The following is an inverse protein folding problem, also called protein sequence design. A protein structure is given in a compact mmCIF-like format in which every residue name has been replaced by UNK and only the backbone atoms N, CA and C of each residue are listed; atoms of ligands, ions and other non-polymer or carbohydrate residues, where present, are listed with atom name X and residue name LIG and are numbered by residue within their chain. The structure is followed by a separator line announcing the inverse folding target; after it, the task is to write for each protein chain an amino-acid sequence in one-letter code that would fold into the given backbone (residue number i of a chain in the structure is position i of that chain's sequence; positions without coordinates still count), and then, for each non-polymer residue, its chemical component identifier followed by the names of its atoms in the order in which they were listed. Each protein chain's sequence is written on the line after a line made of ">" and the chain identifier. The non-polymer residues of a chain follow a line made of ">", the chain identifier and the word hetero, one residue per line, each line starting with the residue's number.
data_IF_392874607354
#
_entry.id   IF_392874607354
#
_cell.length_a   1.000
_cell.length_b   1.000
_cell.length_c   1.000
_cell.angle_alpha   90.00
_cell.angle_beta   90.00
_cell.angle_gamma   90.00
#
_symmetry.space_group_name_H-M   'P 1'
#
loop_
_entity.id
_entity.type
_entity.pdbx_description
1 polymer ?
#
# COMPACT_ATOMS: atom_id res chain seq x y z
N UNK A 1 -6.63 31.22 1.55
CA UNK A 1 -6.38 29.42 1.36
C UNK A 1 -7.28 29.06 0.67
N UNK A 2 -6.44 28.16 -0.90
CA UNK A 2 -6.41 27.53 -1.51
C UNK A 2 -7.23 26.58 -1.19
N UNK A 3 -8.42 25.70 -1.54
CA UNK A 3 -9.00 24.83 -1.12
C UNK A 3 -8.88 23.37 -2.06
N UNK A 4 -9.12 22.36 -1.13
CA UNK A 4 -8.96 21.30 -1.93
C UNK A 4 -9.94 20.42 -1.72
N UNK A 5 -10.38 20.00 -2.72
CA UNK A 5 -11.98 19.00 -2.57
C UNK A 5 -11.09 17.23 -2.43
N UNK A 6 -10.69 16.35 -1.52
CA UNK A 6 -10.32 15.43 -1.11
C UNK A 6 -11.28 14.18 -1.40
N UNK A 7 -11.54 13.34 -2.76
CA UNK A 7 -12.05 12.47 -2.81
C UNK A 7 -11.02 10.57 -2.46
N UNK A 8 -11.61 9.40 -1.82
CA UNK A 8 -11.26 8.63 -1.36
C UNK A 8 -12.74 7.94 -1.32
N UNK A 9 -12.53 6.68 -1.02
CA UNK A 9 -13.22 5.88 -0.77
C UNK A 9 -13.50 5.10 0.80
N UNK A 10 -12.45 5.24 1.57
CA UNK A 10 -12.09 4.91 2.53
C UNK A 10 -10.80 5.52 3.13
N UNK A 11 -10.91 5.82 4.52
CA UNK A 11 -9.79 6.53 5.02
C UNK A 11 -8.68 5.26 5.59
N UNK A 12 -7.73 5.27 5.03
CA UNK A 12 -6.68 4.44 4.87
C UNK A 12 -5.66 4.93 5.47
N UNK A 13 -4.79 4.73 6.43
CA UNK A 13 -4.06 5.47 6.91
C UNK A 13 -2.87 6.00 6.02
N UNK A 14 -2.70 5.56 4.93
CA UNK A 14 -1.85 6.65 3.75
C UNK A 14 -2.96 7.64 3.47
N UNK A 15 -4.01 7.54 3.23
CA UNK A 15 -4.95 8.74 2.79
C UNK A 15 -5.16 9.94 3.84
N UNK A 16 -5.14 9.26 4.84
CA UNK A 16 -5.21 10.16 6.19
C UNK A 16 -3.34 11.00 6.74
N UNK A 17 -2.60 10.62 6.29
CA UNK A 17 -1.33 11.23 5.97
C UNK A 17 -1.31 12.00 5.28
N UNK A 18 -1.95 11.64 3.84
CA UNK A 18 -1.79 12.69 2.73
C UNK A 18 -2.88 14.06 3.33
N UNK A 19 -4.10 13.72 3.75
CA UNK A 19 -4.84 14.75 4.02
C UNK A 19 -4.17 15.39 5.14
N UNK A 20 -3.84 15.29 6.39
CA UNK A 20 -2.79 15.76 7.68
C UNK A 20 -1.67 16.72 6.80
N UNK A 21 -1.11 16.53 5.49
CA UNK A 21 0.45 16.90 4.86
C UNK A 21 -0.71 18.09 4.08
N UNK A 22 -1.71 17.95 3.08
CA UNK A 22 -2.40 19.05 2.43
C UNK A 22 -2.87 20.30 3.50
N UNK A 23 -3.32 19.41 4.90
CA UNK A 23 -3.88 20.48 5.70
C UNK A 23 -3.11 21.55 6.29
N UNK A 24 -1.94 20.83 5.92
CA UNK A 24 -0.82 22.19 6.89
C UNK A 24 -0.70 23.56 6.27
N UNK A 25 -1.07 23.37 4.58
CA UNK A 25 -1.34 24.76 3.68
C UNK A 25 -2.56 25.44 2.87
N UNK A 26 -3.67 23.83 3.04
CA UNK A 26 -4.86 24.38 2.18
C UNK A 26 -5.68 23.46 3.30
N UNK A 27 -6.82 24.56 2.91
CA UNK A 27 -8.14 24.05 3.20
C UNK A 27 -9.09 22.49 2.35
N UNK A 28 -9.13 21.97 3.37
CA UNK A 28 -9.08 20.15 2.86
C UNK A 28 -10.53 20.61 3.19
N UNK A 29 -11.25 20.56 2.19
CA UNK A 29 -12.65 19.60 2.15
C UNK A 29 -12.74 17.80 2.16
N UNK A 30 -13.22 17.05 2.76
CA UNK A 30 -13.05 15.69 2.50
C UNK A 30 -14.40 15.14 2.02
N UNK A 31 -14.23 14.37 0.82
CA UNK A 31 -15.36 13.45 0.07
C UNK A 31 -14.72 11.85 0.17
N UNK A 32 -15.42 11.62 1.53
CA UNK A 32 -15.32 10.07 1.22
C UNK A 32 -16.61 9.65 0.73
N UNK A 33 -16.15 8.49 -0.04
CA UNK A 33 -17.61 7.91 -1.09
C UNK A 33 -17.03 6.27 -0.84
N UNK A 34 -17.64 5.53 0.21
CA UNK A 34 -17.77 3.85 0.42
C UNK A 34 -18.87 3.19 -0.77
N UNK A 35 -19.64 3.43 -1.20
CA UNK A 35 -20.63 3.52 -2.33
C UNK A 35 -20.49 3.72 -3.71
N UNK A 36 -20.92 3.22 -4.08
CA UNK A 36 -20.51 3.11 -5.86
C UNK A 36 -21.92 4.64 -6.38
N UNK A 37 -22.79 4.49 -5.59
CA UNK A 37 -23.81 6.29 -5.79
C UNK A 37 -23.20 7.54 -5.10
N UNK A 38 -22.65 8.41 -5.90
CA UNK A 38 -22.33 9.77 -5.59
C UNK A 38 -24.01 10.84 -5.31
N UNK A 39 -23.82 12.17 -4.76
CA UNK A 39 -24.51 12.35 -4.50
C UNK A 39 -24.43 13.88 -5.21
N UNK A 40 -24.44 13.78 -6.58
CA UNK A 40 -24.28 15.23 -7.35
C UNK A 40 -24.99 16.40 -6.83
N UNK A 41 -25.79 16.23 -5.84
CA UNK A 41 -26.14 18.16 -5.42
C UNK A 41 -25.26 18.65 -4.24
N UNK A 42 -24.52 17.46 -3.52
CA UNK A 42 -23.75 17.91 -2.87
C UNK A 42 -22.78 18.20 -3.81
N UNK A 43 -22.21 17.10 -4.50
CA UNK A 43 -20.56 17.25 -5.24
C UNK A 43 -20.68 18.43 -5.69
N UNK A 44 -21.20 19.01 -6.99
CA UNK A 44 -21.29 19.83 -7.69
C UNK A 44 -20.84 21.17 -6.82
N UNK A 45 -21.35 21.46 -5.58
CA UNK A 45 -21.42 22.72 -5.20
C UNK A 45 -19.72 22.61 -4.78
N UNK A 46 -19.86 21.23 -4.29
CA UNK A 46 -18.31 21.10 -3.58
C UNK A 46 -16.81 20.78 -4.36
N UNK A 47 -17.12 20.72 -5.38
CA UNK A 47 -16.29 20.69 -6.93
C UNK A 47 -16.21 22.28 -7.15
N UNK A 48 -17.27 22.97 -7.47
CA UNK A 48 -17.33 24.69 -7.67
C UNK A 48 -16.73 25.44 -6.59
N UNK A 49 -16.37 25.05 -5.15
CA UNK A 49 -15.94 25.61 -4.61
C UNK A 49 -14.38 25.56 -4.14
N UNK A 50 -13.77 24.17 -5.05
CA UNK A 50 -12.57 23.75 -4.64
C UNK A 50 -11.83 24.75 -5.78
N UNK A 51 -10.37 24.50 -5.44
CA UNK A 51 -8.95 25.44 -6.42
C UNK A 51 -8.75 24.63 -6.97
N UNK A 52 -8.93 22.80 -6.89
CA UNK A 52 -7.59 21.97 -6.97
C UNK A 52 -8.74 20.25 -6.48
N UNK A 53 -9.13 19.26 -7.56
CA UNK A 53 -9.28 18.43 -6.82
C UNK A 53 -8.38 17.10 -6.91
N UNK A 54 -8.27 16.69 -5.33
CA UNK A 54 -7.14 15.62 -5.35
C UNK A 54 -7.61 14.45 -4.97
N UNK A 55 -7.55 13.18 -5.29
CA UNK A 55 -8.30 12.02 -5.32
C UNK A 55 -7.17 10.67 -5.13
N UNK A 56 -7.97 9.51 -4.06
CA UNK A 56 -6.89 8.60 -3.92
C UNK A 56 -7.68 7.58 -4.82
N UNK A 57 -7.10 6.70 -6.01
CA UNK A 57 -7.09 5.91 -7.06
C UNK A 57 -8.38 6.52 -7.82
N UNK A 58 -7.71 5.45 -9.23
CA UNK A 58 -8.85 5.91 -10.30
C UNK A 58 -9.73 4.71 -10.36
N UNK A 59 -11.33 5.38 -9.40
CA UNK A 59 -12.16 4.34 -9.11
C UNK A 59 -13.67 5.51 -9.39
N UNK A 60 -14.94 5.11 -8.89
CA UNK A 60 -16.32 5.63 -8.86
C UNK A 60 -16.22 6.51 -8.18
N UNK A 61 -15.62 6.34 -6.56
CA UNK A 61 -15.47 7.73 -5.64
C UNK A 61 -14.52 8.77 -6.45
N UNK A 62 -13.99 8.46 -7.49
CA UNK A 62 -13.38 9.64 -7.68
C UNK A 62 -13.51 10.08 -9.38
N UNK A 63 -14.94 9.35 -9.76
CA UNK A 63 -15.18 9.19 -11.04
C UNK A 63 -15.90 10.72 -10.75
N UNK A 64 -16.60 11.11 -10.32
CA UNK A 64 -17.37 12.41 -10.62
C UNK A 64 -16.47 13.75 -10.70
N UNK A 65 -15.62 13.54 -9.17
CA UNK A 65 -15.00 14.71 -8.91
C UNK A 65 -13.92 15.35 -10.00
N UNK A 66 -13.54 13.99 -10.54
CA UNK A 66 -11.96 14.68 -11.13
C UNK A 66 -13.05 14.65 -13.03
N UNK A 67 -14.17 14.17 -13.16
CA UNK A 67 -14.64 14.92 -14.48
C UNK A 67 -15.44 15.81 -14.44
N UNK A 68 -16.30 15.91 -13.42
CA UNK A 68 -16.40 17.68 -12.93
C UNK A 68 -15.40 18.67 -12.79
N UNK A 69 -14.25 18.11 -12.09
CA UNK A 69 -12.77 19.34 -12.32
C UNK A 69 -12.23 19.94 -13.91
N UNK A 70 -12.24 18.15 -14.41
CA UNK A 70 -12.63 18.56 -15.56
C UNK A 70 -13.34 19.57 -16.98
N UNK A 71 -14.15 19.19 -16.38
CA UNK A 71 -15.35 20.26 -17.21
C UNK A 71 -15.34 21.39 -16.50
N UNK A 72 -15.17 21.87 -16.01
CA UNK A 72 -15.15 23.21 -15.07
C UNK A 72 -13.55 23.53 -15.16
N UNK A 73 -12.30 23.33 -15.83
CA UNK A 73 -11.47 23.57 -16.58
C UNK A 73 -10.45 23.59 -14.54
N UNK A 74 -10.75 22.94 -13.87
CA UNK A 74 -10.20 22.97 -12.71
C UNK A 74 -9.01 22.32 -12.38
N UNK A 75 -7.63 22.64 -11.67
CA UNK A 75 -6.85 21.03 -11.76
C UNK A 75 -7.02 20.05 -11.09
N UNK A 76 -6.72 19.18 -11.43
CA UNK A 76 -6.60 17.58 -10.17
C UNK A 76 -5.57 16.45 -10.61
N UNK A 77 -5.14 16.09 -9.55
CA UNK A 77 -4.02 15.43 -9.23
C UNK A 77 -4.87 13.82 -8.29
N UNK A 78 -4.24 12.82 -8.70
CA UNK A 78 -4.98 11.40 -9.20
C UNK A 78 -3.60 10.81 -8.62
N UNK A 79 -3.90 9.89 -7.24
CA UNK A 79 -3.17 9.01 -6.77
C UNK A 79 -3.33 7.83 -7.34
N UNK A 80 -2.47 7.14 -8.45
CA UNK A 80 -2.77 5.44 -8.76
C UNK A 80 -1.87 4.58 -8.24
N UNK A 81 -1.75 3.49 -8.87
CA UNK A 81 -0.54 2.29 -8.76
C UNK A 81 -1.04 1.54 -7.90
N UNK A 82 -2.40 1.16 -7.22
CA UNK A 82 -2.66 -0.29 -6.89
C UNK A 82 -3.55 -0.87 -8.19
N UNK A 83 -4.49 -1.51 -7.33
CA UNK A 83 -5.55 -2.40 -8.32
C UNK A 83 -6.25 -1.70 -9.04
N UNK A 84 -6.48 -0.44 -9.07
CA UNK A 84 -6.86 0.12 -10.58
C UNK A 84 -5.89 0.81 -11.67
N UNK A 85 -4.58 -0.04 -11.87
CA UNK A 85 -3.73 -0.31 -12.80
C UNK A 85 -3.04 -1.31 -13.22
N UNK A 86 -3.86 -2.62 -12.06
CA UNK A 86 -2.91 -3.97 -12.31
C UNK A 86 -4.09 -4.79 -13.20
N UNK A 87 -3.54 -5.54 -13.75
CA UNK A 87 -3.67 -6.79 -14.78
C UNK A 87 -3.16 -7.84 -14.75
N UNK A 88 -3.66 -9.11 -13.58
CA UNK A 88 -3.13 -10.17 -13.02
C UNK A 88 -4.54 -11.39 -12.94
N UNK A 89 -4.89 -11.67 -14.23
CA UNK A 89 -5.89 -12.55 -15.00
C UNK A 89 -5.39 -13.65 -14.23
N UNK A 90 -4.81 -14.26 -14.29
CA UNK A 90 -4.23 -15.55 -13.35
C UNK A 90 -4.71 -15.75 -11.66
N UNK A 91 -5.38 -14.44 -11.29
CA UNK A 91 -5.83 -14.69 -9.92
C UNK A 91 -6.66 -13.81 -10.14
N UNK A 92 -7.33 -13.27 -11.14
CA UNK A 92 -8.73 -11.67 -11.27
C UNK A 92 -8.38 -11.02 -10.41
N UNK A 93 -7.02 -10.79 -10.49
CA UNK A 93 -6.99 -8.83 -9.65
C UNK A 93 -6.55 -8.12 -11.23
N UNK A 94 -7.59 -6.77 -10.37
CA UNK A 94 -6.87 -5.98 -11.37
C UNK A 94 -7.70 -4.82 -11.80
N UNK A 95 -8.34 -3.28 -12.34
CA UNK A 95 -9.31 -3.31 -12.93
C UNK A 95 -8.74 -3.14 -14.33
N UNK A 96 -7.70 -3.37 -14.76
CA UNK A 96 -7.67 -3.40 -16.05
C UNK A 96 -7.90 -4.57 -16.93
N UNK A 97 -8.29 -5.61 -16.34
CA UNK A 97 -8.78 -6.64 -16.66
C UNK A 97 -9.49 -7.09 -17.64
N UNK A 98 -10.53 -5.80 -17.79
CA UNK A 98 -11.67 -5.52 -18.85
C UNK A 98 -13.01 -4.75 -18.30
N UNK A 99 -14.43 -4.74 -18.83
CA UNK A 99 -15.13 -4.38 -18.34
C UNK A 99 -15.37 -2.46 -17.66
N UNK A 100 -16.44 -2.75 -16.98
CA UNK A 100 -17.12 -1.06 -16.91
C UNK A 100 -15.65 -0.66 -15.82
N UNK A 101 -15.35 -1.10 -15.14
CA UNK A 101 -13.94 -0.73 -14.28
C UNK A 101 -12.43 -0.48 -14.77
N UNK A 102 -12.78 -0.99 -16.08
CA UNK A 102 -11.22 -0.73 -16.97
C UNK A 102 -11.53 0.87 -17.59
N UNK A 103 -12.81 0.84 -18.25
CA UNK A 103 -13.26 2.18 -18.88
C UNK A 103 -13.49 3.19 -17.73
N UNK A 104 -13.81 3.12 -16.60
CA UNK A 104 -14.18 4.30 -15.63
C UNK A 104 -12.81 4.61 -15.35
N UNK A 105 -11.83 3.32 -14.62
CA UNK A 105 -10.55 4.07 -13.98
C UNK A 105 -9.67 4.72 -15.12
N UNK A 106 -9.65 4.67 -16.79
CA UNK A 106 -9.04 4.91 -17.39
C UNK A 106 -9.74 5.88 -18.32
N UNK A 107 -10.81 6.09 -17.95
CA UNK A 107 -11.65 7.53 -18.22
C UNK A 107 -11.07 8.77 -16.95
N UNK A 108 -10.82 8.70 -15.26
CA UNK A 108 -10.22 9.21 -14.80
C UNK A 108 -9.14 10.07 -14.87
N UNK A 109 -8.29 8.15 -15.10
CA UNK A 109 -6.82 8.81 -15.26
C UNK A 109 -6.81 9.85 -16.26
N UNK A 110 -7.34 9.58 -17.44
CA UNK A 110 -6.83 10.28 -18.69
C UNK A 110 -7.75 11.97 -18.45
N UNK A 111 -8.53 12.14 -17.68
CA UNK A 111 -8.99 13.53 -17.27
C UNK A 111 -8.43 13.91 -16.28
N UNK A 112 -7.76 13.49 -15.40
CA UNK A 112 -6.75 14.09 -13.94
C UNK A 112 -5.61 14.82 -14.33
N UNK A 113 -5.57 16.24 -14.34
CA UNK A 113 -4.56 17.05 -14.79
C UNK A 113 -3.12 16.01 -14.57
N UNK A 114 -2.75 15.59 -13.45
CA UNK A 114 -1.73 14.96 -12.89
C UNK A 114 -1.68 13.80 -12.53
N UNK A 115 -0.90 12.86 -12.62
CA UNK A 115 -1.07 11.35 -11.87
C UNK A 115 0.13 11.61 -11.44
N UNK A 116 -0.09 10.94 -9.86
CA UNK A 116 1.01 10.42 -8.63
C UNK A 116 1.16 8.76 -9.13
N UNK A 117 1.92 8.09 -9.31
CA UNK A 117 2.07 7.14 -8.02
C UNK A 117 3.29 6.39 -7.04
N UNK A 118 3.31 5.32 -6.59
CA UNK A 118 3.41 5.12 -4.85
C UNK A 118 4.99 4.56 -5.22
N UNK A 119 5.38 3.97 -6.55
CA UNK A 119 6.30 3.69 -7.19
C UNK A 119 7.07 3.25 -8.53
N UNK A 120 8.17 3.35 -8.86
CA UNK A 120 8.43 2.97 -9.86
C UNK A 120 7.62 1.73 -11.41
N UNK A 121 7.80 0.69 -10.15
CA UNK A 121 6.91 0.02 -10.35
C UNK A 121 5.47 -0.08 -11.10
N UNK A 122 4.89 0.78 -10.21
CA UNK A 122 3.24 0.97 -10.38
C UNK A 122 3.52 2.23 -11.69
N UNK A 123 4.25 2.93 -12.04
CA UNK A 123 4.58 3.78 -13.01
C UNK A 123 4.83 2.74 -14.59
N UNK A 124 5.59 1.83 -14.41
CA UNK A 124 5.60 0.69 -15.22
C UNK A 124 4.37 0.62 -15.74
N UNK A 125 3.54 -0.34 -14.60
CA UNK A 125 1.90 -0.78 -14.61
C UNK A 125 1.27 0.62 -15.90
N UNK A 126 1.09 1.54 -15.22
CA UNK A 126 0.65 2.36 -15.84
C UNK A 126 0.58 2.68 -17.63
N UNK A 127 1.96 2.98 -17.78
CA UNK A 127 2.63 2.74 -18.84
C UNK A 127 1.82 1.43 -19.97
N UNK A 128 1.88 0.27 -19.28
CA UNK A 128 1.98 -1.20 -19.90
C UNK A 128 -0.17 -1.34 -19.75
N UNK A 129 -0.48 -1.43 -18.62
CA UNK A 129 -1.62 -1.45 -18.49
C UNK A 129 -2.86 -0.54 -18.90
N UNK A 130 -2.81 0.55 -18.90
CA UNK A 130 -3.30 1.44 -19.37
C UNK A 130 -3.37 2.48 -20.42
N UNK A 131 -2.02 2.57 -20.76
CA UNK A 131 -1.49 3.07 -22.05
C UNK A 131 -1.95 4.47 -22.78
N UNK A 132 -1.35 5.61 -20.89
CA UNK A 132 -1.93 6.98 -21.27
C UNK A 132 -0.78 7.79 -22.08
N UNK A 133 -1.01 8.19 -23.57
CA UNK A 133 0.20 8.91 -24.16
C UNK A 133 -0.31 10.37 -23.60
N UNK A 134 1.22 11.15 -23.47
CA UNK A 134 1.65 12.43 -23.34
C UNK A 134 1.17 12.56 -21.99
N UNK A 135 0.90 11.62 -20.65
CA UNK A 135 -0.09 12.09 -19.89
C UNK A 135 1.33 12.52 -18.80
N UNK A 136 1.22 12.98 -17.84
CA UNK A 136 2.21 13.17 -17.20
C UNK A 136 1.80 12.36 -15.54
N UNK A 137 2.94 11.12 -15.10
CA UNK A 137 2.95 10.56 -14.22
C UNK A 137 4.48 10.79 -13.33
N UNK A 138 3.68 10.78 -11.93
CA UNK A 138 5.17 11.78 -11.19
C UNK A 138 5.13 10.22 -10.23
N UNK A 139 6.34 9.91 -10.08
CA UNK A 139 6.42 8.84 -8.76
C UNK A 139 6.69 9.61 -7.75
N UNK A 140 5.97 9.52 -6.43
CA UNK A 140 5.73 9.59 -5.25
C UNK A 140 5.60 8.78 -4.29
N UNK A 141 6.93 8.48 -3.93
CA UNK A 141 6.75 7.16 -2.75
C UNK A 141 5.83 7.56 -2.03
N UNK A 142 5.27 6.65 -0.74
CA UNK A 142 4.89 6.36 0.07
C UNK A 142 5.87 7.41 1.56
N UNK A 143 5.57 8.31 2.60
CA UNK A 143 6.35 8.16 3.50
C UNK A 143 6.03 7.50 4.34
N UNK A 144 6.66 6.66 5.54
CA UNK A 144 6.32 5.97 6.41
C UNK A 144 7.07 5.99 7.46
N UNK A 145 6.19 7.09 8.41
CA UNK A 145 5.97 7.48 10.15
C UNK A 145 7.03 6.72 10.62
N UNK A 146 7.94 6.91 11.24
CA UNK A 146 8.53 6.50 12.55
C UNK A 146 8.32 6.69 13.65
N UNK A 147 7.05 5.94 14.07
CA UNK A 147 6.42 6.28 15.21
C UNK A 147 6.74 4.77 16.13
N UNK A 148 7.66 4.00 16.07
CA UNK A 148 8.10 3.11 16.63
C UNK A 148 9.00 3.37 17.49
N UNK A 149 10.21 4.40 17.11
CA UNK A 149 11.49 5.10 17.66
C UNK A 149 12.74 3.78 17.55
N UNK A 150 13.65 4.20 18.65
CA UNK A 150 14.47 3.31 18.59
C UNK A 150 14.37 1.74 18.69
N UNK A 151 15.62 0.60 18.25
CA UNK A 151 15.22 -0.56 18.18
C UNK A 151 15.99 -0.73 19.68
N UNK A 152 15.30 -1.65 20.46
CA UNK A 152 16.13 -2.56 21.25
C UNK A 152 17.14 -3.17 20.80
N UNK A 153 17.73 -2.81 21.67
CA UNK A 153 19.14 -4.05 21.60
C UNK A 153 19.41 -5.28 21.85
N UNK A 154 18.33 -6.04 22.08
CA UNK A 154 18.47 -7.34 22.64
C UNK A 154 18.12 -8.27 21.46
N UNK A 155 18.45 -9.82 21.57
CA UNK A 155 18.23 -10.57 20.59
C UNK A 155 16.36 -10.52 20.33
N UNK A 156 16.10 -10.99 19.69
CA UNK A 156 14.48 -10.97 19.13
C UNK A 156 13.87 -12.98 19.19
N UNK A 157 13.11 -13.11 19.71
CA UNK A 157 12.59 -14.42 19.94
C UNK A 157 12.42 -15.23 18.17
N UNK A 158 13.07 -16.05 18.02
CA UNK A 158 12.99 -16.40 16.51
C UNK A 158 11.03 -16.40 16.31
N UNK A 159 10.94 -15.93 15.26
CA UNK A 159 9.30 -15.82 14.81
C UNK A 159 8.89 -15.29 13.61
N UNK A 160 7.82 -15.70 12.76
CA UNK A 160 7.56 -14.76 11.63
C UNK A 160 6.39 -14.24 11.44
N UNK A 161 6.45 -12.75 10.79
CA UNK A 161 4.82 -12.22 10.78
C UNK A 161 4.56 -11.85 9.25
N UNK A 162 3.19 -11.89 9.05
CA UNK A 162 2.60 -11.27 8.11
C UNK A 162 1.63 -10.75 8.53
N UNK A 163 1.02 -8.74 7.92
CA UNK A 163 0.21 -7.99 8.10
C UNK A 163 -1.02 -8.01 6.79
N UNK A 164 -1.98 -8.36 6.76
CA UNK A 164 -2.52 -8.10 5.98
C UNK A 164 -4.20 -8.51 6.47
N UNK A 165 -5.28 -7.68 5.55
CA UNK A 165 -6.71 -7.93 6.05
C UNK A 165 -6.85 -9.44 5.14
N UNK A 166 -7.21 -10.24 5.34
CA UNK A 166 -7.46 -11.71 5.49
C UNK A 166 -8.86 -11.76 4.67
N UNK A 167 -9.15 -11.66 3.25
CA UNK A 167 -9.78 -11.91 2.23
C UNK A 167 -9.65 -13.42 1.13
N UNK A 168 -10.53 -13.56 0.52
CA UNK A 168 -10.47 -14.41 -1.12
C UNK A 168 -9.62 -13.69 -1.84
N UNK A 169 -8.92 -12.93 -2.12
CA UNK A 169 -8.71 -12.21 -3.13
C UNK A 169 -7.00 -12.16 -2.51
N UNK A 170 -6.70 -11.42 -0.95
CA UNK A 170 -5.71 -11.60 -0.38
C UNK A 170 -4.63 -12.84 -0.21
N UNK A 171 -5.67 -14.13 0.00
CA UNK A 171 -4.68 -15.34 -0.09
C UNK A 171 -3.70 -15.81 -0.88
N UNK A 172 -4.07 -15.21 -1.98
CA UNK A 172 -2.83 -15.89 -3.17
C UNK A 172 -2.07 -14.60 -3.37
N UNK A 173 -2.77 -13.22 -3.57
CA UNK A 173 -2.28 -12.02 -3.88
C UNK A 173 -1.20 -11.85 -2.94
N UNK A 174 -1.44 -11.84 -1.10
CA UNK A 174 -0.46 -11.53 -0.76
C UNK A 174 0.20 -12.36 0.30
N UNK A 175 0.17 -14.08 -0.53
CA UNK A 175 0.97 -15.12 -0.03
C UNK A 175 0.16 -15.16 1.41
N UNK A 176 -0.97 -15.22 1.81
CA UNK A 176 -1.24 -15.70 3.08
C UNK A 176 -1.08 -17.38 3.45
N UNK A 177 -2.21 -17.49 2.09
CA UNK A 177 -2.24 -19.44 1.77
C UNK A 177 -0.14 -20.15 2.55
N UNK A 178 0.36 -19.86 1.40
CA UNK A 178 1.52 -19.96 1.77
C UNK A 178 2.66 -20.25 2.80
N UNK A 179 2.32 -18.70 3.74
CA UNK A 179 2.91 -18.45 4.68
C UNK A 179 2.17 -19.04 5.79
N UNK A 180 0.69 -19.49 6.26
CA UNK A 180 0.50 -20.48 7.25
C UNK A 180 0.99 -22.06 7.23
N UNK A 181 0.92 -22.26 5.24
CA UNK A 181 1.32 -23.88 5.38
C UNK A 181 2.82 -23.58 5.54
N UNK A 182 3.88 -22.62 5.56
CA UNK A 182 5.60 -22.42 5.59
C UNK A 182 5.26 -23.25 7.14
N UNK A 183 4.05 -23.18 8.37
CA UNK A 183 4.52 -23.13 9.49
C UNK A 183 4.83 -24.55 9.73
N UNK A 184 4.20 -25.10 8.77
CA UNK A 184 4.82 -27.22 8.96
C UNK A 184 5.99 -27.50 8.97
N UNK A 185 7.01 -26.44 8.02
CA UNK A 185 8.36 -27.45 7.94
C UNK A 185 9.50 -26.44 8.90
N UNK A 186 8.80 -25.58 9.44
CA UNK A 186 9.30 -24.88 11.18
C UNK A 186 8.64 -24.70 12.24
N UNK A 187 8.19 -26.35 12.83
CA UNK A 187 7.22 -26.17 14.23
C UNK A 187 8.37 -25.38 14.96
N UNK A 188 9.26 -25.37 14.94
CA UNK A 188 9.80 -24.54 16.21
C UNK A 188 9.71 -23.09 16.62
N UNK A 189 9.22 -22.52 15.55
CA UNK A 189 9.21 -21.42 15.83
C UNK A 189 7.50 -20.88 15.80
N UNK A 190 6.71 -19.89 16.21
CA UNK A 190 5.72 -18.91 15.64
C UNK A 190 5.34 -18.52 14.50
N UNK A 191 4.56 -18.84 14.31
CA UNK A 191 4.12 -17.66 13.19
C UNK A 191 2.86 -16.69 13.46
N UNK A 192 3.00 -15.82 12.88
CA UNK A 192 2.06 -14.93 13.83
C UNK A 192 1.27 -14.39 12.17
N UNK A 193 -0.07 -14.55 12.10
CA UNK A 193 -1.33 -13.46 10.66
C UNK A 193 -1.98 -12.58 11.74
N UNK A 194 -1.31 -11.58 11.39
CA UNK A 194 -2.19 -10.10 11.92
C UNK A 194 -3.42 -9.56 10.52
N UNK A 195 -4.35 -9.25 10.84
CA UNK A 195 -5.08 -8.49 10.12
C UNK A 195 -7.06 -8.95 10.25
N UNK A 196 -7.82 -8.00 9.90
CA UNK A 196 -9.20 -7.94 9.94
C UNK A 196 -9.57 -8.75 8.91
N UNK A 197 -10.36 -9.90 9.16
CA UNK A 197 -11.08 -11.03 9.08
C UNK A 197 -12.04 -10.42 8.32
N UNK A 198 -12.42 -10.42 6.79
CA UNK A 198 -13.38 -9.66 5.75
C UNK A 198 -14.19 -10.59 5.17
N UNK A 199 -13.98 -11.62 4.98
CA UNK A 199 -14.88 -12.99 4.39
C UNK A 199 -14.05 -14.38 5.05
N UNK A 200 -15.24 -15.35 4.86
CA UNK A 200 -14.60 -17.25 5.17
C UNK A 200 -12.91 -16.86 4.79
N UNK A 201 -12.12 -16.37 4.28
CA UNK A 201 -10.95 -16.48 4.18
C UNK A 201 -10.16 -17.30 4.84
N UNK A 202 -10.56 -16.58 6.40
CA UNK A 202 -10.02 -17.45 7.78
C UNK A 202 -9.80 -18.45 7.81
N UNK A 203 -10.96 -19.20 7.46
CA UNK A 203 -11.54 -21.09 8.03
C UNK A 203 -10.76 -21.53 7.35
N UNK A 204 -10.37 -21.32 5.88
CA UNK A 204 -9.13 -22.14 5.09
C UNK A 204 -8.08 -21.61 5.45
N UNK A 205 -7.81 -20.75 5.86
CA UNK A 205 -5.97 -20.45 6.49
C UNK A 205 -5.90 -21.40 7.61
N UNK A 206 -7.41 -21.63 8.61
CA UNK A 206 -7.35 -22.49 9.52
C UNK A 206 -7.33 -23.56 9.84
N UNK A 207 -7.86 -24.10 8.44
CA UNK A 207 -8.15 -25.29 8.27
C UNK A 207 -6.27 -25.98 7.28
N UNK A 208 -5.58 -25.51 6.89
CA UNK A 208 -4.50 -25.39 6.57
C UNK A 208 -3.67 -25.40 7.21
N UNK A 209 -3.22 -24.48 8.32
CA UNK A 209 -2.27 -24.10 9.09
C UNK A 209 -2.03 -25.20 9.98
N UNK A 210 -0.32 -25.56 10.54
CA UNK A 210 0.25 -25.96 11.82
C UNK A 210 -0.55 -25.61 12.64
N UNK A 211 -0.06 -26.17 13.60
CA UNK A 211 -0.43 -25.51 15.43
C UNK A 211 0.17 -24.20 15.42
N UNK A 212 1.51 -24.02 15.37
CA UNK A 212 2.49 -23.03 15.42
C UNK A 212 2.22 -21.48 15.11
N UNK A 213 1.06 -21.72 14.04
CA UNK A 213 0.46 -20.99 13.75
C UNK A 213 -0.55 -19.79 14.25
N UNK A 214 -0.37 -18.55 14.59
CA UNK A 214 -1.61 -17.96 15.23
C UNK A 214 -2.31 -16.98 14.43
N UNK A 215 -3.57 -16.75 14.71
CA UNK A 215 -4.59 -15.59 13.80
C UNK A 215 -4.73 -14.34 15.13
N UNK A 216 -4.44 -13.47 14.88
CA UNK A 216 -4.66 -11.97 15.62
C UNK A 216 -5.78 -11.42 15.39
N UNK A 217 -6.65 -11.63 14.09
CA UNK A 217 -7.49 -10.54 13.91
C UNK A 217 -7.04 -9.03 13.52
N UNK A 218 -7.90 -8.21 13.56
CA UNK A 218 -8.00 -7.00 13.55
C UNK A 218 -7.07 -6.79 14.99
N UNK A 219 -6.28 -6.01 15.16
CA UNK A 219 -4.98 -5.02 16.53
C UNK A 219 -5.12 -3.52 16.49
N UNK A 220 -5.46 -3.27 17.66
CA UNK A 220 -5.19 -1.42 17.84
C UNK A 220 -3.98 -1.61 17.07
N UNK A 221 -3.33 -0.18 16.79
CA UNK A 221 -2.06 0.09 16.26
C UNK A 221 -0.97 -0.02 17.55
N UNK A 222 -1.11 0.03 19.06
CA UNK A 222 0.12 -0.10 20.07
C UNK A 222 0.46 -2.23 20.03
N UNK A 223 -0.83 -2.58 19.83
CA UNK A 223 -0.86 -3.72 19.32
C UNK A 223 -0.47 -4.61 18.51
N UNK A 224 -0.35 -3.90 17.42
CA UNK A 224 0.18 -4.20 16.05
C UNK A 224 1.85 -3.98 16.53
N UNK A 225 2.63 -2.53 16.63
CA UNK A 225 3.44 -2.41 16.99
C UNK A 225 4.47 -2.84 17.99
N UNK A 226 3.60 -3.82 19.12
CA UNK A 226 4.21 -4.53 19.85
C UNK A 226 4.73 -5.72 18.60
N UNK A 227 3.51 -6.57 17.98
CA UNK A 227 3.58 -7.76 17.30
C UNK A 227 4.82 -7.41 16.32
N UNK A 228 5.18 -6.28 15.94
CA UNK A 228 6.30 -6.10 14.99
C UNK A 228 7.28 -6.13 15.64
N UNK A 229 7.21 -5.51 16.56
CA UNK A 229 8.58 -5.24 17.38
C UNK A 229 9.12 -6.82 18.29
N UNK A 230 8.20 -7.93 18.47
CA UNK A 230 8.49 -9.04 18.66
C UNK A 230 9.01 -10.09 17.45
N UNK A 231 8.91 -9.68 16.50
CA UNK A 231 8.92 -10.45 14.82
C UNK A 231 10.54 -10.22 14.58
N UNK A 232 11.10 -11.40 14.57
CA UNK A 232 12.40 -11.27 14.08
C UNK A 232 12.76 -11.04 12.75
N UNK A 233 11.23 -11.94 11.79
CA UNK A 233 11.46 -11.96 10.57
C UNK A 233 9.82 -11.35 10.40
N UNK A 234 9.47 -10.81 8.84
CA UNK A 234 8.64 -10.25 8.13
C UNK A 234 8.59 -10.90 7.20
N UNK A 235 7.44 -11.99 6.73
CA UNK A 235 7.15 -12.82 5.36
C UNK A 235 5.99 -12.01 4.34
N UNK A 236 6.66 -11.45 3.45
CA UNK A 236 5.33 -10.87 1.91
C UNK A 236 5.90 -11.63 0.90
N UNK A 237 5.00 -12.80 0.61
CA UNK A 237 4.98 -13.71 -0.30
C UNK A 237 3.87 -13.47 -1.10
N UNK A 238 4.02 -11.92 -1.79
CA UNK A 238 3.16 -11.52 -2.50
C UNK A 238 3.10 -12.24 -4.12
N UNK A 239 2.60 -11.76 -4.89
CA UNK A 239 2.02 -11.86 -6.32
C UNK A 239 1.89 -10.35 -7.46
N UNK A 240 1.38 -9.85 -6.11
CA UNK A 240 1.11 -8.60 -6.59
C UNK A 240 1.17 -7.28 -5.12
N UNK A 241 2.47 -6.53 -5.51
CA UNK A 241 2.50 -5.79 -4.49
C UNK A 241 2.42 -4.28 -5.11
N UNK A 242 1.97 -3.49 -4.63
CA UNK A 242 2.04 -1.29 -5.78
C UNK A 242 3.23 -0.65 -4.67
N UNK A 243 3.33 -0.80 -3.55
CA UNK A 243 4.48 -0.04 -2.55
C UNK A 243 4.56 -1.48 -1.63
N UNK A 244 3.85 -1.88 -0.88
CA UNK A 244 4.49 -3.16 0.71
C UNK A 244 4.82 -2.08 1.87
N UNK A 245 3.55 -1.08 2.49
CA UNK A 245 3.22 -0.46 3.38
C UNK A 245 3.74 -0.93 4.74
N UNK A 246 2.81 -2.26 4.54
CA UNK A 246 3.40 -3.38 5.70
C UNK A 246 5.02 -4.01 5.82
N UNK A 247 5.14 -4.12 4.82
CA UNK A 247 6.66 -4.36 5.16
C UNK A 247 7.72 -3.45 5.46
N UNK A 248 7.16 -1.97 4.66
CA UNK A 248 8.30 -0.80 5.15
C UNK A 248 7.59 -0.43 6.56
N UNK A 249 6.57 -0.68 7.37
CA UNK A 249 6.39 -0.62 8.87
C UNK A 249 7.00 -1.89 9.56
N UNK A 250 7.07 -3.31 9.16
CA UNK A 250 8.07 -3.84 9.89
C UNK A 250 9.89 -3.70 9.76
N UNK A 251 10.11 -3.56 8.58
CA UNK A 251 11.62 -3.09 8.56
C UNK A 251 11.56 -1.80 9.43
N UNK A 252 10.91 -0.91 10.04
CA UNK A 252 10.86 0.15 10.58
C UNK A 252 11.12 -0.51 11.75
N UNK A 253 10.20 -1.32 12.74
CA UNK A 253 9.93 -2.09 13.45
C UNK A 253 11.71 -2.89 13.61
N UNK A 254 12.61 -3.19 12.87
CA UNK A 254 13.72 -4.12 12.88
C UNK A 254 13.14 -5.67 12.55
N UNK A 255 12.13 -5.76 12.16
CA UNK A 255 11.70 -7.27 11.24
C UNK A 255 12.72 -7.42 10.19
N UNK A 256 13.41 -8.14 9.91
CA UNK A 256 13.85 -8.93 8.67
C UNK A 256 13.49 -9.02 7.55
N UNK A 257 13.01 -8.85 6.59
CA UNK A 257 11.87 -9.05 5.51
C UNK A 257 12.29 -9.94 4.62
N UNK A 258 11.42 -11.06 4.03
CA UNK A 258 11.57 -12.60 3.36
C UNK A 258 10.60 -11.71 2.46
N UNK A 259 10.43 -11.26 1.07
CA UNK A 259 10.13 -10.84 0.14
C UNK A 259 10.19 -11.73 -1.18
N UNK A 260 8.56 -11.99 -1.86
CA UNK A 260 9.24 -12.28 -3.28
C UNK A 260 9.12 -11.06 -3.89
N UNK A 261 10.47 -11.40 -5.07
CA UNK A 261 10.90 -10.34 -6.10
C UNK A 261 9.83 -9.87 -7.09
N UNK A 262 8.63 -9.10 -6.48
CA UNK A 262 7.31 -8.99 -7.30
C UNK A 262 7.18 -7.38 -6.88
N UNK A 263 6.24 -6.79 -7.97
CA UNK A 263 5.76 -5.58 -7.95
C UNK A 263 6.95 -4.50 -6.87
N UNK A 264 6.47 -3.63 -6.14
CA UNK A 264 7.73 -2.54 -5.71
C UNK A 264 8.38 -3.45 -4.51
N UNK A 265 8.30 -5.03 -4.40
CA UNK A 265 8.58 -4.96 -2.92
C UNK A 265 10.52 -4.96 -3.26
N UNK A 266 11.02 -5.07 -4.67
CA UNK A 266 12.34 -5.00 -4.54
C UNK A 266 13.04 -3.34 -4.13
N UNK A 267 12.10 -2.27 -4.72
CA UNK A 267 12.38 -1.10 -4.58
C UNK A 267 12.41 -0.46 -2.73
N UNK A 268 11.00 -1.51 -2.50
CA UNK A 268 11.10 -0.71 -0.70
C UNK A 268 12.18 -1.55 0.34
N UNK A 269 12.66 -2.80 -0.17
CA UNK A 269 13.36 -3.58 0.87
C UNK A 269 14.90 -3.40 -0.11
N UNK A 270 14.96 -3.56 -1.02
CA UNK A 270 16.64 -3.48 -1.87
C UNK A 270 17.12 -4.53 -1.81
N UNK A 271 18.70 -4.04 -0.88
CA UNK A 271 19.54 -5.23 -0.06
C UNK A 271 19.56 -5.25 1.44
N UNK A 272 17.97 -4.59 1.42
CA UNK A 272 18.25 -4.82 3.64
C UNK A 272 17.35 -6.10 4.06
N UNK A 273 17.03 -7.48 3.30
CA UNK A 273 16.47 -8.48 3.07
C UNK A 273 16.62 -9.85 2.50
N UNK A 274 16.08 -10.50 2.71
CA UNK A 274 16.03 -11.86 1.55
C UNK A 274 14.75 -11.50 0.91
N UNK A 275 15.59 -12.33 -0.75
CA UNK A 275 14.43 -12.31 -1.56
C UNK A 275 14.16 -13.57 -1.96
N UNK A 276 13.14 -14.10 -2.15
CA UNK A 276 12.40 -15.90 -2.73
C UNK A 276 12.26 -15.42 -3.93
N UNK A 277 12.12 -16.49 -4.60
CA UNK A 277 11.80 -16.35 -6.23
C UNK A 277 10.48 -16.85 -6.22
N UNK A 278 9.70 -17.22 -5.04
CA UNK A 278 8.56 -17.80 -5.33
C UNK A 278 7.93 -17.87 -4.18
N UNK A 279 6.73 -18.07 -4.23
CA UNK A 279 5.90 -17.83 -2.64
C UNK A 279 5.15 -19.04 -2.08
N UNK A 280 6.25 -20.53 -3.06
CA UNK A 280 6.11 -22.03 -1.99
C UNK A 280 6.55 -22.06 -0.63
N UNK A 281 5.70 -22.83 0.21
CA UNK A 281 6.40 -23.28 1.58
C UNK A 281 7.51 -23.08 2.06
N UNK A 282 8.43 -24.33 0.81
CA UNK A 282 9.85 -24.49 0.81
C UNK A 282 10.57 -22.94 0.72
N UNK A 283 10.39 -22.32 0.02
CA UNK A 283 11.10 -21.02 -0.34
C UNK A 283 11.30 -20.45 0.77
N UNK A 284 9.85 -19.92 1.31
CA UNK A 284 9.56 -19.11 1.78
C UNK A 284 10.06 -19.89 3.87
N UNK A 285 10.46 -21.01 3.72
CA UNK A 285 11.22 -21.60 5.22
C UNK A 285 12.67 -21.29 4.91
N UNK A 286 13.44 -21.89 3.34
CA UNK A 286 14.09 -21.26 3.47
C UNK A 286 14.83 -19.59 3.85
N UNK A 287 13.82 -18.67 2.98
CA UNK A 287 13.88 -17.79 3.36
C UNK A 287 14.46 -17.25 4.99
N UNK A 288 12.72 -17.61 5.61
CA UNK A 288 13.19 -17.23 6.85
C UNK A 288 14.47 -17.84 8.14
N UNK A 289 14.67 -19.23 7.39
CA UNK A 289 16.14 -19.61 8.06
C UNK A 289 17.40 -18.38 7.50
N UNK A 290 17.36 -18.05 6.29
CA UNK A 290 18.40 -17.19 5.67
C UNK A 290 18.33 -16.04 6.37
N UNK A 291 17.15 -15.55 6.91
CA UNK A 291 16.83 -14.10 7.66
C UNK A 291 17.53 -14.27 8.97
N UNK A 292 16.89 -15.01 9.57
CA UNK A 292 17.42 -15.42 11.02
C UNK A 292 19.40 -15.37 10.98
N UNK A 293 19.68 -15.91 10.26
CA UNK A 293 21.23 -16.08 10.26
C UNK A 293 21.95 -14.60 10.13
N UNK A 294 21.38 -13.40 9.50
CA UNK A 294 21.81 -12.18 9.19
C UNK A 294 22.29 -11.59 10.53
N UNK A 295 21.62 -12.13 11.66
CA UNK A 295 21.40 -11.22 13.06
C UNK A 295 21.39 -9.70 13.47
N UNK A 296 21.94 -9.01 14.34
CA UNK A 296 21.21 -8.06 14.50
C UNK A 296 21.96 -6.38 13.70
N UNK A 297 22.76 -7.00 12.27
CA UNK A 297 23.22 -6.07 11.62
C UNK A 297 22.34 -6.06 10.36
N UNK A 298 21.65 -7.10 10.36
CA UNK A 298 21.01 -6.74 9.01
C UNK A 298 19.22 -5.67 9.70
N UNK A 299 18.75 -6.25 10.46
CA UNK A 299 17.53 -5.42 11.54
C UNK A 299 17.87 -3.67 11.32
N UNK A 300 18.97 -3.37 11.79
CA UNK A 300 19.23 -2.44 11.72
C UNK A 300 19.34 -2.17 10.41
N UNK A 301 20.45 -2.73 9.14
CA UNK A 301 20.13 -1.76 7.76
C UNK A 301 18.35 -1.94 7.24
N UNK A 302 17.83 -2.87 7.51
CA UNK A 302 16.67 -2.71 7.39
C UNK A 302 15.78 -1.13 7.84
N UNK A 303 15.88 -1.40 9.23
CA UNK A 303 15.45 0.24 9.31
C UNK A 303 16.15 1.38 8.83
N UNK A 304 17.25 1.58 8.79
CA UNK A 304 17.96 2.89 8.62
C UNK A 304 17.62 2.83 6.57
N UNK A 305 17.14 1.54 6.22
CA UNK A 305 16.79 1.78 4.79
C UNK A 305 15.57 2.80 4.80
N UNK A 306 14.48 2.10 5.52
CA UNK A 306 13.21 2.60 5.10
C UNK A 306 13.08 4.04 5.98
N UNK A 307 14.22 4.71 6.65
CA UNK A 307 14.33 6.29 7.12
C UNK A 307 15.17 6.83 5.99
N UNK A 308 16.33 6.19 5.19
CA UNK A 308 16.38 7.44 4.45
C UNK A 308 15.82 7.41 3.55
N UNK A 309 15.50 6.44 2.73
CA UNK A 309 14.25 6.25 1.50
C UNK A 309 13.34 6.56 1.30
N UNK A 310 12.23 6.67 2.27
CA UNK A 310 10.86 6.52 2.62
C UNK A 310 10.69 7.49 3.75
N UNK A 311 11.58 8.68 4.01
CA UNK A 311 10.73 9.47 4.87
C UNK A 311 9.19 10.37 4.81
N UNK A 312 8.84 10.44 5.81
CA UNK A 312 7.57 10.70 6.03
C UNK A 312 7.21 12.49 5.06
N UNK A 313 8.39 13.07 5.33
CA UNK A 313 9.27 14.59 4.98
C UNK A 313 9.28 14.55 3.57
N UNK A 314 10.15 14.04 2.70
CA UNK A 314 9.84 13.40 1.39
C UNK A 314 9.05 13.61 1.08
N UNK A 315 7.66 12.69 1.62
CA UNK A 315 6.20 12.42 0.41
C UNK A 315 5.64 13.93 1.11
N UNK A 316 5.85 14.55 2.33
CA UNK A 316 5.19 16.08 2.57
C UNK A 316 5.41 17.26 1.47
N UNK A 317 6.71 17.22 1.06
CA UNK A 317 7.43 18.40 0.41
C UNK A 317 7.57 18.11 -1.12
N UNK A 318 7.26 16.67 -1.47
CA UNK A 318 6.63 16.64 -2.85
C UNK A 318 5.51 16.50 -3.07
N UNK A 319 4.24 16.63 -2.25
CA UNK A 319 2.58 16.88 -2.42
C UNK A 319 2.13 18.01 -2.43
N UNK A 320 3.13 18.70 -1.26
CA UNK A 320 2.79 20.49 -1.29
C UNK A 320 3.37 21.07 -2.30
N UNK A 321 4.39 20.71 -2.89
CA UNK A 321 5.22 21.49 -4.39
C UNK A 321 4.18 21.00 -5.44
N UNK A 322 3.74 19.79 -5.70
CA UNK A 322 3.27 18.98 -6.85
C UNK A 322 1.93 20.03 -7.01
N UNK A 323 1.15 19.99 -5.31
CA UNK A 323 -0.03 20.90 -5.31
C UNK A 323 -0.25 22.63 -5.89
N UNK A 324 0.86 23.14 -4.98
CA UNK A 324 1.76 24.48 -5.33
C UNK A 324 1.76 24.85 -7.01
N UNK A 325 2.65 24.01 -7.56
CA UNK A 325 2.46 24.50 -8.63
C UNK A 325 1.30 23.88 -10.20
N UNK A 326 0.75 23.18 -9.54
CA UNK A 326 -0.94 22.95 -10.05
C UNK A 326 -1.84 24.22 -9.67
N UNK A 327 -1.71 24.85 -8.84
CA UNK A 327 -2.63 25.59 -8.53
C UNK A 327 -2.01 26.93 -9.38
N UNK A 328 -0.72 26.91 -9.44
CA UNK A 328 -0.25 27.91 -10.27
C UNK A 328 -0.49 28.40 -11.12
N UNK A 329 -1.07 27.18 -11.90
CA UNK A 329 -0.98 27.34 -13.82
C UNK A 329 -2.73 27.23 -13.73
N UNK A 330 -3.69 27.37 -12.96
CA UNK A 330 -5.05 27.23 -12.95
C UNK A 330 -5.45 28.74 -13.02
#
# INVERSE_FOLDING_TARGET
>A
MPRILLAYSRPARFVQLDRDILRERFAVEEWEQPGRLANPLRLVPAVRRADLVFGWFASWHTFLPVTLAWLLGKPSLLVVGGFDVAALPEIGYGYQQGGPQRWLSRWVMARATLLVVNSEFSRREVEANVGLRGKQVRVVYHGVPDELGELDGGEREPGALTVSAVARLSLERKGLRPFVETGALLPEMPFVLVGEWQDDAIEELRRRAAPNVSFRGWLSREALDDELRRAAVYVQASRHEGFGLAVAEAMLAGCIPVVTAVGALPEVVGEAGVRIEGAEPEQIAAGIRRALELGEGARRQARERILRHFPLERRRDALLELVDALLARA
#
